data_IF_076020558250
#
_entry.id   IF_076020558250
#
_cell.length_a   1.000
_cell.length_b   1.000
_cell.length_c   1.000
_cell.angle_alpha   90.00
_cell.angle_beta   90.00
_cell.angle_gamma   90.00
#
_symmetry.space_group_name_H-M   'P 1'
#
loop_
_entity.id
_entity.type
_entity.pdbx_description
1 polymer ?
#
# COMPACT_ATOMS: atom_id res chain seq x y z
N UNK A 1 14.24 1.42 -6.91
CA UNK A 1 13.93 1.42 -8.36
C UNK A 1 13.75 2.99 -7.94
N UNK A 2 14.43 3.55 -9.13
CA UNK A 2 14.76 4.61 -9.98
C UNK A 2 14.73 4.63 -11.69
N UNK A 3 14.29 5.69 -11.64
CA UNK A 3 14.70 6.21 -13.42
C UNK A 3 14.88 5.25 -14.67
N UNK A 4 15.11 3.82 -14.14
CA UNK A 4 15.02 2.95 -15.39
C UNK A 4 13.75 2.40 -15.98
N UNK A 5 12.67 3.35 -16.28
CA UNK A 5 11.99 2.52 -17.44
C UNK A 5 10.32 2.06 -16.18
N UNK A 6 9.50 3.27 -16.32
CA UNK A 6 8.24 2.88 -16.01
C UNK A 6 7.37 1.97 -17.28
N UNK A 7 7.35 0.98 -16.71
CA UNK A 7 6.70 -0.09 -17.72
C UNK A 7 5.23 -0.28 -17.55
N UNK A 8 4.07 0.37 -18.52
CA UNK A 8 3.00 0.15 -18.49
C UNK A 8 2.54 -1.71 -18.54
N UNK A 9 1.26 -1.94 -17.84
CA UNK A 9 0.86 -3.47 -17.95
C UNK A 9 0.53 -4.02 -19.24
N UNK A 10 1.48 -3.54 -20.17
CA UNK A 10 1.05 -3.71 -21.53
C UNK A 10 1.91 -5.16 -21.81
N UNK A 11 1.34 -5.90 -22.67
CA UNK A 11 2.18 -7.07 -23.15
C UNK A 11 3.52 -7.05 -24.00
N UNK A 12 3.69 -5.58 -24.43
CA UNK A 12 5.10 -5.42 -24.91
C UNK A 12 6.46 -5.79 -24.06
N UNK A 13 6.02 -5.30 -22.57
CA UNK A 13 7.06 -5.31 -21.66
C UNK A 13 7.53 -6.35 -21.40
N UNK A 14 6.27 -7.32 -21.28
CA UNK A 14 6.66 -8.93 -21.07
C UNK A 14 7.35 -9.93 -22.11
N UNK A 15 6.89 -9.25 -23.45
CA UNK A 15 7.62 -9.85 -24.45
C UNK A 15 9.20 -9.66 -23.96
N UNK A 16 10.29 -8.95 -23.05
CA UNK A 16 10.95 -8.83 -22.66
C UNK A 16 11.70 -9.86 -22.03
N UNK A 17 10.95 -10.55 -21.80
CA UNK A 17 10.78 -11.09 -19.97
C UNK A 17 10.41 -13.14 -20.44
N UNK A 18 10.35 -13.10 -21.97
CA UNK A 18 10.26 -13.99 -22.19
C UNK A 18 10.84 -15.61 -21.43
N UNK A 19 12.19 -15.42 -21.13
CA UNK A 19 13.07 -16.13 -20.74
C UNK A 19 11.97 -16.71 -18.98
N UNK A 20 12.08 -15.71 -18.46
CA UNK A 20 11.20 -15.73 -17.08
C UNK A 20 9.94 -16.50 -16.91
N UNK A 21 9.13 -15.88 -17.94
CA UNK A 21 7.76 -15.88 -18.42
C UNK A 21 8.09 -17.56 -18.85
N UNK A 22 8.58 -17.81 -19.14
CA UNK A 22 8.55 -19.66 -19.82
C UNK A 22 9.32 -20.38 -18.25
N UNK A 23 10.19 -19.75 -17.44
CA UNK A 23 10.36 -20.42 -16.24
C UNK A 23 9.19 -20.01 -15.07
N UNK A 24 8.51 -19.22 -15.36
CA UNK A 24 7.44 -18.90 -14.47
C UNK A 24 6.00 -20.34 -15.14
N UNK A 25 5.88 -20.74 -15.85
CA UNK A 25 4.90 -21.48 -16.51
C UNK A 25 5.56 -22.92 -16.53
N UNK A 26 7.24 -23.15 -16.44
CA UNK A 26 7.45 -24.08 -16.49
C UNK A 26 6.64 -25.31 -15.03
N UNK A 27 6.17 -25.84 -15.27
CA UNK A 27 5.06 -26.73 -14.09
C UNK A 27 4.17 -28.18 -14.83
N UNK A 28 4.12 -29.04 -14.05
CA UNK A 28 3.65 -30.13 -14.25
C UNK A 28 1.55 -29.89 -14.14
N UNK A 29 0.53 -30.53 -14.63
CA UNK A 29 -0.37 -30.07 -14.37
C UNK A 29 -1.08 -30.77 -13.73
N UNK A 30 -1.42 -30.41 -12.35
CA UNK A 30 -1.92 -31.26 -11.13
C UNK A 30 -0.87 -31.17 -10.27
N UNK A 31 0.20 -30.74 -10.28
CA UNK A 31 1.58 -30.85 -9.38
C UNK A 31 1.74 -29.20 -8.90
N UNK A 32 2.31 -29.34 -7.33
CA UNK A 32 2.57 -28.45 -6.69
C UNK A 32 3.84 -27.36 -7.74
N UNK A 33 2.99 -26.17 -7.39
CA UNK A 33 3.67 -25.01 -8.51
C UNK A 33 5.08 -24.69 -8.00
N UNK A 34 6.53 -24.13 -8.40
CA UNK A 34 7.27 -23.72 -7.83
C UNK A 34 7.30 -22.86 -7.23
N UNK A 35 8.52 -22.98 -5.80
CA UNK A 35 8.47 -21.81 -5.25
C UNK A 35 8.82 -20.33 -5.86
N UNK A 36 8.05 -19.78 -6.58
CA UNK A 36 9.02 -18.80 -7.43
C UNK A 36 8.01 -17.24 -6.98
N UNK A 37 7.58 -16.93 -5.65
CA UNK A 37 6.90 -16.23 -5.65
C UNK A 37 7.80 -14.41 -6.30
N UNK A 38 8.97 -14.71 -6.00
CA UNK A 38 10.39 -13.74 -6.44
C UNK A 38 10.15 -13.38 -7.87
N UNK A 39 10.09 -14.75 -8.77
CA UNK A 39 10.05 -14.37 -10.31
C UNK A 39 8.30 -13.58 -10.44
N UNK A 40 7.22 -14.33 -10.36
CA UNK A 40 6.18 -13.66 -10.74
C UNK A 40 6.31 -12.47 -9.67
N UNK A 41 6.60 -12.03 -8.67
CA UNK A 41 6.94 -10.43 -8.34
C UNK A 41 7.44 -9.76 -9.42
N UNK A 42 8.70 -10.36 -10.04
CA UNK A 42 9.44 -9.63 -10.66
C UNK A 42 8.89 -9.03 -12.18
N UNK A 43 8.20 -9.94 -13.02
CA UNK A 43 7.37 -10.03 -13.70
C UNK A 43 5.99 -8.98 -13.58
N UNK A 44 5.41 -9.17 -13.13
CA UNK A 44 4.11 -8.00 -12.74
C UNK A 44 5.04 -6.57 -12.49
N UNK A 45 6.35 -6.29 -11.68
CA UNK A 45 6.70 -5.27 -11.21
C UNK A 45 7.52 -4.97 -12.92
N UNK A 46 7.82 -5.41 -13.76
CA UNK A 46 7.85 -5.27 -14.97
C UNK A 46 7.18 -5.31 -15.96
N UNK A 47 6.17 -5.25 -15.99
CA UNK A 47 4.59 -4.91 -16.84
C UNK A 47 4.30 -6.31 -17.30
N UNK A 48 4.44 -7.56 -16.84
CA UNK A 48 4.00 -8.92 -16.98
C UNK A 48 2.95 -8.95 -16.68
N UNK A 49 1.87 -8.10 -16.19
CA UNK A 49 0.53 -7.83 -15.93
C UNK A 49 -0.76 -7.62 -16.69
N UNK A 50 -1.62 -8.55 -16.69
CA UNK A 50 -2.06 -10.08 -15.60
C UNK A 50 -0.60 -11.12 -15.83
N UNK A 51 -0.45 -11.61 -14.79
CA UNK A 51 0.06 -12.95 -15.09
C UNK A 51 -0.69 -13.68 -15.60
N UNK A 52 0.00 -14.58 -16.44
CA UNK A 52 -0.76 -16.49 -17.37
C UNK A 52 -1.21 -17.04 -15.92
N UNK A 53 -2.24 -17.38 -15.81
CA UNK A 53 -2.98 -18.81 -14.89
C UNK A 53 -2.42 -19.75 -14.79
N UNK A 54 -2.00 -20.66 -13.74
CA UNK A 54 -0.84 -22.05 -14.09
C UNK A 54 -2.48 -23.35 -13.39
N UNK A 55 -1.43 -24.07 -14.00
CA UNK A 55 -3.04 -25.43 -13.86
C UNK A 55 -1.89 -26.29 -12.74
N UNK A 56 -1.48 -25.66 -11.76
CA UNK A 56 -0.47 -26.47 -10.69
C UNK A 56 -0.91 -25.73 -9.53
N UNK A 57 -1.11 -26.14 -8.32
CA UNK A 57 -1.33 -26.23 -6.98
C UNK A 57 -0.15 -25.42 -6.41
N UNK A 58 -1.06 -24.13 -5.76
CA UNK A 58 -0.11 -23.09 -4.89
C UNK A 58 0.48 -23.78 -3.91
N UNK A 59 2.21 -23.56 -3.68
CA UNK A 59 2.48 -23.80 -2.24
C UNK A 59 2.11 -23.00 -0.95
N UNK A 60 1.39 -24.19 -0.41
CA UNK A 60 0.55 -23.26 0.64
C UNK A 60 1.85 -23.78 2.39
N UNK A 61 1.72 -23.45 3.12
CA UNK A 61 2.46 -24.07 4.48
C UNK A 61 2.16 -25.06 4.94
N UNK A 62 2.91 -26.61 5.54
CA UNK A 62 2.90 -27.51 5.40
C UNK A 62 1.70 -28.01 6.69
N UNK A 63 1.71 -26.80 7.84
CA UNK A 63 0.81 -27.19 8.32
C UNK A 63 -0.30 -26.16 8.43
N UNK A 64 -1.69 -26.68 8.44
CA UNK A 64 -3.12 -25.87 9.10
C UNK A 64 -2.61 -25.48 10.80
N UNK A 65 -2.56 -24.17 11.05
CA UNK A 65 -3.39 -24.05 12.13
C UNK A 65 -4.44 -23.04 12.31
N UNK A 66 -5.44 -23.21 13.41
CA UNK A 66 -6.74 -22.42 13.21
C UNK A 66 -6.16 -20.91 13.29
N UNK A 67 -6.62 -20.31 12.39
CA UNK A 67 -6.67 -18.73 12.73
C UNK A 67 -7.61 -17.99 13.77
N UNK A 68 -6.90 -17.00 13.99
CA UNK A 68 -7.22 -16.44 15.86
C UNK A 68 -9.13 -15.75 14.98
N UNK A 69 -9.27 -15.44 16.09
CA UNK A 69 -10.84 -14.62 15.87
C UNK A 69 -10.34 -13.13 15.52
N UNK A 70 -11.08 -12.48 14.28
CA UNK A 70 -11.29 -11.25 14.10
C UNK A 70 -11.21 -10.16 14.81
N UNK A 71 -11.23 -10.22 16.25
CA UNK A 71 -11.03 -9.16 17.33
C UNK A 71 -9.79 -9.66 17.84
N UNK A 72 -9.21 -10.44 17.93
CA UNK A 72 -8.12 -10.67 18.21
C UNK A 72 -6.46 -11.02 17.34
N UNK A 73 -7.09 -11.34 16.34
CA UNK A 73 -6.23 -11.64 15.23
C UNK A 73 -5.67 -9.45 14.64
N UNK A 74 -6.66 -8.53 14.67
CA UNK A 74 -6.12 -7.51 14.38
C UNK A 74 -4.65 -6.96 14.75
N UNK A 75 -4.26 -7.39 15.99
CA UNK A 75 -3.39 -6.85 16.88
C UNK A 75 -2.18 -7.63 17.55
N UNK A 76 -2.89 -9.34 17.42
CA UNK A 76 -1.83 -10.28 17.59
C UNK A 76 -1.15 -10.33 16.14
N UNK A 77 0.86 -10.77 16.67
CA UNK A 77 1.17 -11.47 15.76
C UNK A 77 1.11 -13.00 15.18
N UNK A 78 0.91 -13.09 14.12
CA UNK A 78 0.62 -14.23 13.36
C UNK A 78 1.53 -15.36 13.75
N UNK A 79 1.00 -16.66 13.36
CA UNK A 79 1.79 -17.66 13.88
C UNK A 79 2.97 -17.91 12.75
N UNK A 80 4.25 -18.15 12.90
CA UNK A 80 5.60 -18.18 11.95
C UNK A 80 4.42 -19.35 10.87
N UNK A 81 4.50 -20.43 11.43
CA UNK A 81 3.81 -21.73 10.93
C UNK A 81 2.77 -21.40 9.35
N UNK A 82 1.92 -20.39 9.52
CA UNK A 82 1.30 -19.74 8.40
C UNK A 82 1.51 -19.29 7.35
N UNK A 83 2.62 -19.05 7.61
CA UNK A 83 3.64 -18.19 6.61
C UNK A 83 4.86 -18.88 5.81
N UNK A 84 5.13 -18.93 4.23
CA UNK A 84 5.80 -19.18 3.31
C UNK A 84 6.90 -18.98 3.41
N UNK A 85 8.13 -18.76 4.63
CA UNK A 85 9.39 -18.50 4.28
C UNK A 85 10.73 -18.26 3.80
N UNK A 86 9.94 -19.60 2.81
CA UNK A 86 11.63 -19.16 1.82
C UNK A 86 11.47 -18.23 1.00
N UNK A 87 12.63 -17.91 0.66
CA UNK A 87 13.43 -16.49 0.08
C UNK A 87 13.40 -15.55 0.71
N UNK A 88 12.33 -15.39 1.77
CA UNK A 88 12.83 -13.94 2.94
C UNK A 88 14.27 -14.29 3.96
N UNK A 89 14.86 -13.29 3.98
CA UNK A 89 15.92 -13.31 5.07
C UNK A 89 15.66 -13.77 6.31
N UNK A 90 14.33 -13.12 7.05
CA UNK A 90 13.89 -13.83 8.61
C UNK A 90 12.84 -15.09 8.04
N UNK A 91 12.81 -15.67 9.25
CA UNK A 91 12.08 -17.06 9.05
C UNK A 91 11.14 -17.56 10.03
N UNK A 92 11.03 -15.98 10.48
CA UNK A 92 9.75 -16.03 11.75
C UNK A 92 9.76 -14.49 11.73
N UNK A 93 8.58 -14.10 12.70
CA UNK A 93 7.75 -12.85 13.05
C UNK A 93 8.96 -12.15 13.97
N UNK A 94 9.22 -12.79 14.97
CA UNK A 94 10.16 -12.40 16.27
C UNK A 94 11.54 -12.14 15.15
N UNK A 95 11.67 -12.50 14.20
CA UNK A 95 13.13 -12.08 13.31
C UNK A 95 12.52 -10.91 12.44
N UNK A 96 11.65 -10.44 11.96
CA UNK A 96 11.27 -9.34 11.48
C UNK A 96 10.88 -7.90 12.82
N UNK A 97 10.22 -8.59 13.68
CA UNK A 97 10.49 -7.48 14.65
C UNK A 97 11.54 -6.75 15.04
N UNK A 98 12.92 -7.59 15.42
CA UNK A 98 13.83 -7.60 16.12
C UNK A 98 15.18 -6.69 15.08
N UNK A 99 14.79 -7.57 13.48
CA UNK A 99 15.97 -7.12 12.67
C UNK A 99 15.57 -5.75 12.18
N UNK A 100 14.98 -5.07 12.70
CA UNK A 100 14.58 -3.58 12.40
C UNK A 100 15.87 -2.17 11.75
N UNK A 101 16.50 -3.02 12.24
CA UNK A 101 17.96 -2.47 11.05
C UNK A 101 18.91 -3.45 10.83
N UNK A 102 19.56 -3.60 9.45
CA UNK A 102 20.68 -3.35 8.75
C UNK A 102 20.88 -3.39 7.19
N UNK A 103 20.24 -3.68 6.45
CA UNK A 103 19.56 -3.77 4.60
C UNK A 103 18.36 -4.20 4.26
N UNK A 104 17.85 -3.80 4.08
CA UNK A 104 15.72 -3.90 3.86
C UNK A 104 15.05 -2.35 3.74
N UNK A 105 14.11 -2.61 3.27
CA UNK A 105 12.99 -1.11 2.95
C UNK A 105 13.12 -0.49 4.10
N UNK A 106 13.82 0.52 4.11
CA UNK A 106 13.51 1.54 5.39
C UNK A 106 12.69 2.11 5.96
N UNK A 107 11.58 2.08 5.36
CA UNK A 107 10.53 2.60 5.93
C UNK A 107 9.53 2.22 6.41
N UNK A 108 9.68 0.60 6.65
CA UNK A 108 8.58 -0.18 7.14
C UNK A 108 9.48 -0.89 8.17
N UNK A 109 10.64 -0.37 8.99
CA UNK A 109 11.11 -0.52 9.68
C UNK A 109 10.99 -1.85 11.24
N UNK A 110 9.67 -0.95 11.71
CA UNK A 110 9.01 -1.47 12.87
C UNK A 110 7.22 -1.54 12.63
N UNK A 111 7.30 -1.69 11.09
CA UNK A 111 5.76 -1.98 10.74
C UNK A 111 5.28 -3.87 11.59
N UNK A 112 6.17 -4.30 11.50
CA UNK A 112 6.04 -5.87 12.63
C UNK A 112 5.81 -5.91 13.73
N UNK A 113 5.82 -4.62 14.12
CA UNK A 113 5.78 -4.34 15.96
C UNK A 113 4.12 -3.75 16.05
N UNK A 114 3.28 -4.94 15.60
CA UNK A 114 1.91 -5.17 15.90
C UNK A 114 1.20 -4.07 17.30
N UNK A 115 2.22 -5.14 18.43
CA UNK A 115 1.63 -4.29 19.35
C UNK A 115 2.07 -2.74 20.18
N UNK A 116 3.29 -2.65 19.87
CA UNK A 116 3.65 -1.55 20.15
C UNK A 116 3.51 -0.34 19.12
N UNK A 117 4.68 0.11 18.10
CA UNK A 117 4.12 0.87 16.94
C UNK A 117 3.70 1.31 16.42
N UNK A 118 3.20 0.15 15.64
CA UNK A 118 1.72 -0.10 14.93
C UNK A 118 0.52 0.19 15.33
N UNK A 119 0.38 -0.36 17.01
CA UNK A 119 -1.00 0.05 17.72
C UNK A 119 -1.03 1.44 17.99
N UNK A 120 0.31 2.04 18.21
CA UNK A 120 0.04 3.38 18.57
C UNK A 120 -0.22 4.53 17.19
N UNK A 121 -0.19 3.69 16.09
CA UNK A 121 -0.36 4.71 14.95
C UNK A 121 -2.17 5.12 14.97
N UNK A 122 -2.26 6.17 14.42
CA UNK A 122 -3.46 6.64 14.00
C UNK A 122 -4.69 6.68 15.43
N UNK A 123 -3.75 6.60 16.34
CA UNK A 123 -4.58 6.91 17.51
C UNK A 123 -4.83 8.08 18.32
N UNK A 124 -5.95 8.65 18.35
CA UNK A 124 -6.03 10.17 19.42
C UNK A 124 -4.83 10.74 20.21
N UNK A 125 -4.45 9.61 21.12
CA UNK A 125 -3.73 9.71 22.05
C UNK A 125 -2.45 10.09 21.78
N UNK A 126 -1.81 9.62 20.41
CA UNK A 126 -0.17 10.10 20.44
C UNK A 126 -0.25 11.26 19.27
N UNK A 127 -1.64 11.89 18.71
CA UNK A 127 -1.64 13.24 18.28
C UNK A 127 -1.87 14.05 19.61
N UNK A 128 -2.34 14.01 20.49
CA UNK A 128 -2.35 14.91 21.54
C UNK A 128 -1.01 15.14 22.28
N UNK A 129 -0.39 14.57 22.11
CA UNK A 129 1.06 14.37 22.92
C UNK A 129 2.04 14.78 22.26
N UNK A 130 2.08 14.79 20.99
CA UNK A 130 2.72 15.72 19.88
C UNK A 130 1.58 17.17 19.68
N UNK A 131 2.39 17.74 20.60
CA UNK A 131 1.83 19.58 20.89
C UNK A 131 3.21 20.16 20.47
N UNK A 132 3.57 20.15 19.07
CA UNK A 132 3.62 21.06 17.99
C UNK A 132 2.89 21.09 16.95
N UNK A 133 2.30 22.17 16.65
CA UNK A 133 1.07 22.43 15.57
C UNK A 133 1.64 22.14 13.75
N UNK A 134 2.33 21.21 13.84
CA UNK A 134 3.03 20.84 12.77
C UNK A 134 3.10 19.35 12.14
N UNK A 135 1.99 18.18 12.65
CA UNK A 135 1.75 16.76 11.90
C UNK A 135 1.48 16.79 10.44
N UNK A 136 2.24 15.84 9.71
CA UNK A 136 2.40 15.81 8.85
C UNK A 136 0.92 14.58 8.28
N UNK A 137 0.30 14.05 9.64
CA UNK A 137 -0.19 12.79 9.65
C UNK A 137 -1.75 13.36 9.73
N UNK A 138 -2.84 13.19 9.24
CA UNK A 138 -4.38 13.58 9.45
C UNK A 138 -5.13 12.38 11.02
N UNK A 139 -6.11 12.40 11.55
CA UNK A 139 -6.50 11.54 12.58
C UNK A 139 -8.06 10.90 11.78
N UNK A 140 -8.05 9.31 12.07
CA UNK A 140 -9.04 9.01 10.95
C UNK A 140 -10.14 9.43 11.68
N UNK A 141 -10.68 9.76 12.78
CA UNK A 141 -11.56 10.33 13.24
C UNK A 141 -12.03 11.41 12.40
N UNK A 142 -10.88 12.91 12.29
CA UNK A 142 -11.38 13.60 11.96
C UNK A 142 -11.66 13.60 10.44
N UNK A 143 -10.93 12.80 9.30
CA UNK A 143 -11.79 12.48 8.18
C UNK A 143 -12.53 11.75 8.37
N UNK A 144 -12.81 10.74 8.71
CA UNK A 144 -14.12 9.94 8.67
C UNK A 144 -15.47 11.25 9.29
N UNK A 145 -15.20 12.33 10.22
CA UNK A 145 -16.41 13.31 10.68
C UNK A 145 -16.48 14.29 9.28
N UNK A 146 -15.79 14.27 8.17
CA UNK A 146 -16.27 15.69 7.28
C UNK A 146 -17.44 14.36 6.67
N UNK A 147 -17.39 13.21 6.48
CA UNK A 147 -18.18 12.88 5.91
C UNK A 147 -19.01 11.35 6.29
N UNK A 148 -19.24 11.81 7.52
CA UNK A 148 -20.11 10.86 8.74
C UNK A 148 -21.24 9.87 8.03
N UNK A 149 -20.67 8.51 8.23
CA UNK A 149 -21.33 7.50 7.83
C UNK A 149 -21.33 7.11 6.27
N UNK A 150 -21.00 7.81 5.60
CA UNK A 150 -20.76 7.74 3.72
C UNK A 150 -19.64 6.99 3.68
N UNK A 151 -18.28 6.79 4.58
CA UNK A 151 -17.75 6.06 3.91
C UNK A 151 -17.75 4.93 4.16
N UNK A 152 -17.62 3.46 3.46
CA UNK A 152 -18.10 2.55 3.84
C UNK A 152 -17.40 1.08 3.35
N UNK A 153 -16.48 1.88 1.89
CA UNK A 153 -14.97 0.97 1.53
C UNK A 153 -14.28 1.74 0.78
N UNK A 154 -12.98 1.65 1.08
CA UNK A 154 -12.04 2.11 0.52
C UNK A 154 -10.36 1.15 0.39
N UNK A 155 -9.93 2.09 -0.53
CA UNK A 155 -8.15 1.30 -0.70
C UNK A 155 -7.23 2.13 0.05
N UNK A 156 -6.23 1.13 0.55
CA UNK A 156 -4.95 1.66 1.23
C UNK A 156 -4.13 1.26 -0.15
N UNK A 157 -3.58 2.42 -0.81
CA UNK A 157 -2.20 2.38 -1.37
C UNK A 157 -1.16 2.48 -0.44
N UNK A 158 -0.60 1.69 0.25
CA UNK A 158 0.71 1.69 0.90
C UNK A 158 1.14 0.43 1.21
N UNK A 159 2.43 1.01 1.39
CA UNK A 159 3.23 -0.88 1.67
C UNK A 159 3.25 -0.56 3.31
N UNK A 160 2.66 -1.98 3.90
CA UNK A 160 2.83 -1.87 5.34
C UNK A 160 1.64 -3.30 5.62
N UNK A 161 1.57 -3.43 7.36
CA UNK A 161 1.42 -4.77 7.46
C UNK A 161 0.18 -5.06 7.49
N UNK A 162 -0.96 -3.75 7.16
CA UNK A 162 -2.51 -3.30 7.18
C UNK A 162 -3.36 -2.38 8.43
N UNK A 163 -2.14 -1.82 8.63
CA UNK A 163 -2.45 -1.34 10.12
C UNK A 163 -3.65 -0.20 9.78
N UNK A 164 -3.51 1.15 8.71
CA UNK A 164 -4.99 1.63 8.08
C UNK A 164 -6.47 0.81 8.11
N UNK A 165 -5.94 -0.21 7.70
CA UNK A 165 -7.30 -1.11 7.38
C UNK A 165 -8.00 -2.05 8.52
N UNK A 166 -6.90 -1.85 9.84
CA UNK A 166 -7.33 -2.29 10.69
C UNK A 166 -8.08 -1.45 11.72
N UNK A 167 -7.50 0.10 11.50
CA UNK A 167 -8.28 0.84 11.92
C UNK A 167 -9.38 1.54 11.75
N UNK A 168 -9.54 1.46 10.55
CA UNK A 168 -10.57 1.30 9.89
C UNK A 168 -11.63 0.21 10.14
N UNK A 169 -11.03 -0.92 10.14
CA UNK A 169 -12.04 -1.90 10.34
C UNK A 169 -12.93 -1.47 12.12
N UNK A 170 -12.25 -1.29 12.86
CA UNK A 170 -12.60 -0.50 14.16
C UNK A 170 -13.80 0.12 14.32
N UNK A 171 -13.86 0.74 13.12
CA UNK A 171 -15.09 1.80 13.04
C UNK A 171 -15.92 1.19 11.59
N UNK A 172 -15.78 0.16 11.60
CA UNK A 172 -17.00 -0.39 10.33
C UNK A 172 -16.71 -0.03 8.97
N UNK A 173 -15.57 -0.02 8.35
CA UNK A 173 -14.88 0.67 7.13
C UNK A 173 -13.94 -0.78 6.67
N UNK A 174 -14.54 -1.08 5.41
CA UNK A 174 -13.72 -2.17 4.62
C UNK A 174 -12.81 -1.21 4.28
N UNK A 175 -11.26 -1.82 4.10
CA UNK A 175 -10.36 -1.69 3.67
C UNK A 175 -9.42 -2.56 2.30
N UNK A 176 -9.40 -2.89 1.28
CA UNK A 176 -8.80 -3.59 0.41
C UNK A 176 -7.19 -3.06 0.75
N UNK A 177 -5.87 -3.60 0.85
CA UNK A 177 -4.52 -2.82 1.03
C UNK A 177 -4.00 -3.23 -0.16
N UNK A 178 -3.98 -2.41 -0.67
CA UNK A 178 -2.61 -2.91 -2.36
C UNK A 178 -1.12 -3.01 -1.59
N UNK A 179 -0.67 -4.08 -1.86
CA UNK A 179 0.72 -3.89 -1.38
C UNK A 179 1.82 -5.36 -2.27
N UNK A 180 3.06 -5.52 -2.37
CA UNK A 180 3.79 -6.31 -2.26
C UNK A 180 5.00 -7.03 -1.51
N UNK A 181 5.63 -7.80 -1.99
CA UNK A 181 6.38 -8.63 -0.93
C UNK A 181 7.69 -8.40 -0.75
N UNK A 182 7.91 -7.32 0.33
CA UNK A 182 9.36 -6.89 0.21
C UNK A 182 10.12 -7.05 1.20
N UNK A 183 10.82 -8.45 0.72
CA UNK A 183 11.28 -8.23 2.06
C UNK A 183 11.22 -9.12 3.26
N UNK A 184 9.36 -9.12 2.95
CA UNK A 184 8.99 -9.53 4.61
C UNK A 184 7.46 -10.05 3.99
N UNK A 185 6.54 -10.56 3.99
CA UNK A 185 5.71 -11.45 3.69
C UNK A 185 4.43 -10.55 4.53
N UNK A 186 4.50 -9.19 3.36
CA UNK A 186 3.03 -8.22 4.43
C UNK A 186 1.91 -9.00 3.81
N UNK A 187 1.67 -9.14 2.42
CA UNK A 187 0.43 -9.42 2.07
C UNK A 187 -0.48 -10.71 2.79
N UNK A 188 0.58 -12.03 3.48
CA UNK A 188 0.22 -12.83 4.25
C UNK A 188 0.06 -12.05 5.96
N UNK A 189 0.41 -11.59 5.90
CA UNK A 189 0.94 -10.89 7.38
C UNK A 189 -0.90 -9.73 7.38
N UNK A 190 -1.23 -9.35 6.00
CA UNK A 190 -2.55 -8.86 6.31
C UNK A 190 -4.13 -9.71 6.68
N UNK A 191 -3.55 -10.62 5.59
CA UNK A 191 -4.26 -11.89 5.57
C UNK A 191 -4.71 -12.15 6.62
N UNK A 192 -3.56 -12.82 7.25
CA UNK A 192 -3.52 -13.38 8.84
C UNK A 192 -4.37 -12.46 9.87
N UNK A 193 -3.97 -11.36 9.79
CA UNK A 193 -5.25 -10.47 10.71
C UNK A 193 -6.30 -10.02 10.54
N UNK A 194 -6.83 -11.03 9.23
CA UNK A 194 -8.39 -11.09 8.96
C UNK A 194 -8.75 -9.59 7.86
N UNK A 195 -7.84 -9.07 7.39
CA UNK A 195 -7.93 -8.07 6.38
C UNK A 195 -7.69 -8.51 4.79
N UNK A 196 -8.38 -7.61 4.17
CA UNK A 196 -8.52 -7.85 2.42
C UNK A 196 -7.08 -7.04 1.86
N UNK A 197 -6.21 -8.43 1.62
CA UNK A 197 -4.47 -7.89 1.00
C UNK A 197 -5.09 -8.35 -0.81
N UNK A 198 -4.48 -7.25 -1.42
CA UNK A 198 -4.82 -7.24 -2.69
C UNK A 198 -2.89 -7.31 -3.61
N UNK A 199 -2.66 -7.82 -4.00
CA UNK A 199 -0.89 -7.88 -4.58
C UNK A 199 -0.89 -7.61 -5.69
N UNK A 200 -0.82 -5.88 -5.63
CA UNK A 200 -0.85 -5.27 -6.88
C UNK A 200 0.37 -4.35 -6.76
N UNK A 201 1.35 -4.21 -7.95
CA UNK A 201 2.16 -2.94 -7.94
C UNK A 201 1.89 -1.86 -8.65
N UNK A 202 2.38 -1.04 -8.63
CA UNK A 202 1.98 0.34 -9.24
C UNK A 202 1.92 1.21 -10.17
N UNK A 203 2.42 0.37 -11.25
CA UNK A 203 2.56 0.33 -12.28
C UNK A 203 1.07 -0.65 -13.41
N UNK A 204 0.24 -1.41 -12.49
CA UNK A 204 -1.10 -1.76 -12.65
C UNK A 204 -2.51 -1.24 -12.12
N UNK A 205 -3.32 -1.07 -13.52
CA UNK A 205 -4.79 -0.44 -13.29
C UNK A 205 -4.93 -1.37 -12.42
N UNK A 206 -5.90 -0.31 -11.07
CA UNK A 206 -5.99 -1.19 -10.44
C UNK A 206 -7.90 -1.58 -10.79
N UNK A 207 -8.18 -2.89 -10.00
CA UNK A 207 -8.73 -4.28 -10.67
C UNK A 207 -10.48 -3.61 -10.23
N UNK A 208 -10.64 -2.59 -9.46
CA UNK A 208 -11.91 -2.06 -9.51
C UNK A 208 -12.66 -1.53 -10.22
N UNK A 209 -14.13 -1.64 -10.00
CA UNK A 209 -14.77 -0.92 -11.10
C UNK A 209 -14.61 0.44 -11.04
N UNK A 210 -15.11 1.09 -11.95
CA UNK A 210 -15.22 2.51 -12.21
C UNK A 210 -16.41 3.60 -10.77
N UNK A 211 -15.60 4.20 -10.27
CA UNK A 211 -16.68 5.11 -9.17
C UNK A 211 -17.20 4.10 -8.27
N UNK A 212 -16.89 3.13 -7.63
CA UNK A 212 -17.00 2.15 -6.69
C UNK A 212 -16.88 2.51 -5.79
N UNK A 213 -15.53 3.08 -4.74
CA UNK A 213 -14.62 3.36 -4.10
C UNK A 213 -14.72 4.65 -2.82
N UNK A 214 -15.29 4.70 -1.67
CA UNK A 214 -15.90 5.89 -0.56
C UNK A 214 -14.46 6.80 -0.76
N UNK A 215 -13.20 5.74 -0.78
CA UNK A 215 -11.98 6.25 0.29
C UNK A 215 -11.06 5.64 -0.87
N UNK A 216 -9.97 6.77 -0.99
CA UNK A 216 -8.31 6.28 -1.20
C UNK A 216 -7.46 7.07 -0.37
N UNK A 217 -6.63 5.65 0.27
CA UNK A 217 -5.93 6.11 1.35
C UNK A 217 -4.29 6.04 0.56
N UNK A 218 -3.30 6.95 0.89
CA UNK A 218 -1.92 6.43 0.57
C UNK A 218 -0.95 6.96 1.84
N UNK A 219 -0.31 6.39 2.31
CA UNK A 219 1.10 7.28 3.56
C UNK A 219 2.45 6.64 2.63
N UNK A 220 3.22 7.44 2.56
CA UNK A 220 4.58 7.43 2.22
C UNK A 220 4.76 6.49 0.68
N UNK A 221 4.15 5.77 0.19
CA UNK A 221 3.98 4.95 -0.89
C UNK A 221 4.60 5.27 -2.12
N UNK A 222 3.53 6.75 -2.56
CA UNK A 222 4.36 7.61 -3.78
C UNK A 222 5.17 8.43 -2.76
N UNK A 223 6.33 8.63 -2.86
CA UNK A 223 7.84 9.62 -2.56
C UNK A 223 8.11 9.81 -3.65
N UNK A 224 9.05 11.52 -4.13
CA UNK A 224 9.13 12.22 -4.56
C UNK A 224 10.38 11.68 -5.16
N UNK A 225 10.41 10.52 -5.31
CA UNK A 225 11.30 9.41 -6.51
C UNK A 225 10.78 8.62 -7.99
N UNK A 226 8.83 9.08 -7.43
CA UNK A 226 8.26 8.66 -8.10
C UNK A 226 8.23 9.60 -9.31
N UNK A 227 7.81 9.34 -10.69
CA UNK A 227 8.15 9.64 -11.98
C UNK A 227 6.72 10.30 -12.47
N UNK A 228 6.94 11.75 -12.67
CA UNK A 228 5.90 12.48 -12.88
C UNK A 228 4.78 12.14 -13.58
N UNK A 229 5.17 11.55 -14.81
CA UNK A 229 3.78 11.01 -15.66
C UNK A 229 3.51 9.73 -15.08
N UNK A 230 4.76 8.60 -13.93
CA UNK A 230 3.63 7.46 -13.63
C UNK A 230 3.02 8.22 -12.54
N UNK A 231 3.14 9.36 -12.05
CA UNK A 231 1.70 9.81 -10.59
C UNK A 231 0.98 10.15 -11.13
N UNK A 232 1.09 10.70 -12.67
CA UNK A 232 -0.38 11.14 -13.77
C UNK A 232 -1.17 10.20 -13.42
N UNK A 233 -0.70 8.86 -14.19
CA UNK A 233 -1.30 7.57 -14.61
C UNK A 233 -1.91 7.14 -13.37
N UNK A 234 -1.20 6.71 -11.98
CA UNK A 234 -1.78 6.48 -10.70
C UNK A 234 -3.04 7.29 -10.10
N UNK A 235 -2.86 8.82 -10.11
CA UNK A 235 -3.80 9.73 -9.66
C UNK A 235 -4.95 9.50 -10.75
N UNK A 236 -5.28 9.58 -11.89
CA UNK A 236 -5.87 9.29 -13.24
C UNK A 236 -6.93 8.20 -12.73
N UNK A 237 -5.94 7.09 -12.26
CA UNK A 237 -6.57 5.78 -12.13
C UNK A 237 -6.99 5.55 -10.66
N UNK A 238 -6.68 5.95 -9.66
CA UNK A 238 -7.46 6.53 -8.42
C UNK A 238 -8.52 7.08 -8.55
N UNK A 239 -8.67 8.52 -9.66
CA UNK A 239 -10.36 9.70 -9.87
C UNK A 239 -11.02 8.00 -10.88
N UNK A 240 -10.47 7.52 -11.51
CA UNK A 240 -11.24 6.56 -12.24
C UNK A 240 -12.22 5.58 -11.22
N UNK A 241 -11.45 5.00 -10.15
CA UNK A 241 -11.60 4.04 -9.13
C UNK A 241 -12.71 5.21 -7.89
N UNK A 242 -12.84 6.06 -7.55
CA UNK A 242 -13.49 6.78 -6.67
C UNK A 242 -14.42 7.73 -7.02
N UNK A 243 -15.32 7.15 -6.26
CA UNK A 243 -16.65 7.59 -6.97
C UNK A 243 -17.31 8.91 -6.70
N UNK A 244 -18.17 9.83 -7.26
CA UNK A 244 -18.06 11.44 -6.96
C UNK A 244 -18.63 11.75 -5.54
N UNK A 245 -17.73 12.54 -4.71
CA UNK A 245 -17.92 12.70 -3.56
C UNK A 245 -17.11 12.69 -2.25
N UNK A 246 -16.70 10.74 -3.25
CA UNK A 246 -15.36 10.18 -2.22
C UNK A 246 -14.53 10.91 -2.12
N UNK A 247 -13.52 10.32 -1.06
CA UNK A 247 -11.89 11.28 -0.21
C UNK A 247 -11.01 10.27 -1.16
N UNK A 248 -10.00 11.01 -1.69
CA UNK A 248 -8.69 10.96 -1.48
C UNK A 248 -7.90 11.77 -0.50
N UNK A 249 -7.15 10.71 0.31
CA UNK A 249 -6.73 11.09 1.01
C UNK A 249 -4.92 10.46 1.19
N UNK A 250 -3.89 11.82 1.05
CA UNK A 250 -2.86 11.42 1.09
C UNK A 250 -2.33 11.88 2.22
N UNK A 251 -1.47 10.81 3.26
CA UNK A 251 -0.34 11.17 4.06
C UNK A 251 0.72 11.15 4.11
N UNK A 252 1.33 12.48 4.52
CA UNK A 252 2.49 12.63 4.73
C UNK A 252 3.64 11.88 3.10
N UNK A 253 3.12 12.64 2.10
CA UNK A 253 4.00 12.05 0.80
C UNK A 253 5.22 13.09 0.73
N UNK A 254 6.32 12.48 0.69
CA UNK A 254 8.01 13.13 0.93
C UNK A 254 8.52 13.63 -0.50
N UNK A 255 8.83 14.49 -0.55
CA UNK A 255 9.17 15.41 -1.50
C UNK A 255 10.59 16.46 -1.18
N UNK A 256 11.67 16.61 -2.24
CA UNK A 256 12.41 17.74 -2.01
C UNK A 256 11.59 18.54 -2.36
N UNK A 257 12.13 20.11 -1.51
CA UNK A 257 11.56 21.27 -1.71
C UNK A 257 11.69 21.81 -2.99
N UNK A 258 12.20 21.55 -4.05
CA UNK A 258 12.18 22.08 -5.42
C UNK A 258 11.52 21.72 -6.09
N UNK A 259 11.12 20.34 -5.83
CA UNK A 259 9.94 19.30 -6.41
C UNK A 259 8.36 19.90 -6.33
N UNK A 260 8.31 20.41 -5.47
CA UNK A 260 7.27 20.76 -4.09
C UNK A 260 5.88 20.73 -5.55
N UNK A 261 6.14 22.08 -6.16
CA UNK A 261 5.64 22.51 -6.72
C UNK A 261 4.80 21.80 -7.97
N UNK A 262 5.79 21.19 -8.57
CA UNK A 262 5.63 20.08 -9.37
C UNK A 262 4.60 19.12 -9.09
N UNK A 263 5.02 18.22 -7.95
CA UNK A 263 4.38 17.34 -7.23
C UNK A 263 2.83 17.91 -7.04
N UNK A 264 2.65 19.00 -6.66
CA UNK A 264 1.37 20.14 -6.74
C UNK A 264 0.46 20.24 -7.30
N UNK A 265 1.06 20.30 -8.50
CA UNK A 265 0.40 20.77 -9.82
C UNK A 265 -0.32 19.41 -10.01
N UNK A 266 0.48 18.51 -10.34
CA UNK A 266 0.10 16.86 -10.30
C UNK A 266 -1.58 17.25 -9.81
N UNK A 267 -1.49 17.18 -8.77
CA UNK A 267 -2.43 16.43 -7.55
C UNK A 267 -3.60 17.72 -7.73
N UNK A 268 -3.06 19.14 -8.10
CA UNK A 268 -4.10 20.58 -8.40
C UNK A 268 -4.87 19.40 -10.16
N UNK A 269 -4.31 18.90 -10.90
CA UNK A 269 -5.13 18.89 -11.97
C UNK A 269 -6.57 18.25 -11.97
N UNK A 270 -6.35 17.09 -10.95
CA UNK A 270 -7.41 16.83 -10.77
C UNK A 270 -9.02 17.19 -10.02
N UNK A 271 -8.79 18.88 -9.94
CA UNK A 271 -9.83 19.61 -9.71
C UNK A 271 -10.57 19.37 -8.26
N UNK A 272 -9.76 18.40 -7.34
CA UNK A 272 -10.54 18.10 -6.08
C UNK A 272 -10.89 19.03 -5.83
N UNK A 273 -12.18 18.94 -4.75
CA UNK A 273 -12.36 20.10 -3.47
C UNK A 273 -11.65 19.86 -2.33
N UNK A 274 -10.48 21.06 -1.74
CA UNK A 274 -9.83 20.90 -0.54
C UNK A 274 -10.88 21.08 0.43
N UNK A 275 -10.42 19.59 1.70
CA UNK A 275 -10.91 19.45 2.89
C UNK A 275 -9.68 20.11 3.61
N UNK A 276 -8.37 19.63 3.81
CA UNK A 276 -7.30 19.40 4.39
C UNK A 276 -6.37 19.70 3.31
N UNK A 277 -5.22 20.40 3.48
CA UNK A 277 -4.28 20.88 2.51
C UNK A 277 -2.82 21.27 3.43
N UNK A 278 -2.10 20.44 4.05
CA UNK A 278 -1.11 20.94 4.53
C UNK A 278 0.34 20.54 4.16
N UNK A 279 1.83 21.56 3.72
CA UNK A 279 3.00 21.60 3.65
C UNK A 279 3.84 21.00 4.89
N UNK A 280 4.63 20.49 5.63
CA UNK A 280 5.42 20.61 6.40
C UNK A 280 6.97 20.35 6.33
N UNK A 281 8.12 20.72 7.00
CA UNK A 281 9.04 20.29 6.58
C UNK A 281 9.42 19.00 7.17
N UNK A 282 10.25 17.93 6.84
CA UNK A 282 10.58 16.51 7.26
C UNK A 282 11.88 17.20 7.78
N UNK A 283 11.87 16.99 8.77
CA UNK A 283 12.96 17.12 10.38
C UNK A 283 13.71 16.07 10.51
N UNK A 284 13.46 14.97 10.11
CA UNK A 284 13.97 13.71 10.22
C UNK A 284 15.38 13.58 10.29
N UNK A 285 16.31 14.55 9.73
CA UNK A 285 17.71 15.12 8.86
C UNK A 285 18.56 16.57 9.08
N UNK A 286 19.41 16.56 9.62
CA UNK A 286 19.94 17.89 9.53
C UNK A 286 19.72 18.94 8.53
N UNK A 287 18.63 18.64 7.31
CA UNK A 287 18.67 19.03 6.20
C UNK A 287 16.94 19.35 6.18
N UNK A 288 16.74 20.79 5.67
CA UNK A 288 15.33 21.14 5.34
C UNK A 288 14.99 21.25 4.05
N UNK A 289 15.82 20.83 3.50
CA UNK A 289 15.44 20.61 2.06
C UNK A 289 14.23 19.80 1.38
N UNK A 290 13.70 18.88 2.93
CA UNK A 290 12.63 17.90 2.86
C UNK A 290 11.43 18.23 3.13
N UNK A 291 10.60 17.54 1.95
CA UNK A 291 8.94 18.41 2.52
C UNK A 291 8.18 17.12 2.62
N UNK A 292 7.15 17.35 3.49
CA UNK A 292 6.19 16.50 3.87
C UNK A 292 4.48 17.07 3.24
N UNK A 293 3.73 16.44 1.98
CA UNK A 293 2.55 16.91 1.97
C UNK A 293 1.58 16.07 2.12
N UNK A 294 0.39 16.52 2.63
CA UNK A 294 -0.55 15.65 3.17
C UNK A 294 -1.81 16.09 2.52
N UNK A 295 -2.93 15.87 2.20
CA UNK A 295 -4.49 16.51 1.69
C UNK A 295 -5.43 14.97 2.06
N UNK A 296 -6.63 15.81 2.42
CA UNK A 296 -8.05 15.13 2.25
C UNK A 296 -8.93 16.32 1.16
N UNK A 297 -8.87 15.41 0.19
CA UNK A 297 -9.42 15.52 -0.89
C UNK A 297 -10.64 15.06 -1.70
N UNK A 298 -11.66 16.02 -1.97
CA UNK A 298 -12.95 15.18 -2.24
C UNK A 298 -13.34 15.38 -3.90
N UNK A 299 -13.72 14.57 -4.70
CA UNK A 299 -13.59 14.08 -6.23
C UNK A 299 -15.07 14.72 -6.16
N UNK A 300 -15.39 16.24 -7.33
CA UNK A 300 -16.10 16.70 -7.61
C UNK A 300 -17.52 15.81 -8.35
N UNK A 301 -18.73 16.11 -8.78
CA UNK A 301 -19.74 15.81 -9.81
C UNK A 301 -18.58 16.06 -10.82
N UNK A 302 -19.01 15.43 -12.24
CA UNK A 302 -18.92 16.07 -12.98
C UNK A 302 -19.75 15.42 -14.16
N UNK A 303 -20.70 16.82 -14.53
CA UNK A 303 -21.48 16.08 -15.50
C UNK A 303 -21.32 15.65 -16.63
N UNK A 304 -22.18 14.66 -16.91
CA UNK A 304 -22.04 14.19 -18.15
C UNK A 304 -22.79 15.21 -19.55
N UNK A 305 -21.60 15.36 -20.54
CA UNK A 305 -21.68 16.79 -21.38
C UNK A 305 -21.90 15.95 -22.43
#
# INVERSE_FOLDING_TARGET
MGANGTFTSIGHSCFLMKKELEEYMDYDIGDICNDDWKLAQMLMVHGCDPLPRRRCFSKAPPFYTKPLPINESLWALPDDRNVRWSNYKCRNFTCLVSNSTKKGFFKCADCFDLSGHEFARWNKKTYEERTLNLSSEFSIDEVLDLKRGEIRIGLDFSIGTGTFAARMRERDVTIVSATINLGAPFCETIAHRGLVPIYLTINQRLPFFDNTLDLIHTTRFLDGWIDLVLLDFVLYDWDRVLRPGGILWVDSFFCLKEDLDDYLQVFRMLRYRKHKWIVVPKWDKHDDREVFFSAVLEKPSRPFR
#
